data_IF_521011676748
#
_entry.id   IF_521011676748
#
_cell.length_a   1.000
_cell.length_b   1.000
_cell.length_c   1.000
_cell.angle_alpha   90.00
_cell.angle_beta   90.00
_cell.angle_gamma   90.00
#
_symmetry.space_group_name_H-M   'P 1'
#
loop_
_entity.id
_entity.type
_entity.pdbx_description
1 polymer ?
#
# COMPACT_ATOMS: atom_id res chain seq x y z
N UNK A 1 21.97 32.24 -23.14
CA UNK A 1 21.63 31.73 -22.10
C UNK A 1 19.54 32.18 -21.25
N UNK A 2 18.74 31.46 -21.83
CA UNK A 2 17.17 31.52 -20.85
C UNK A 2 17.22 32.00 -20.26
N UNK A 3 17.16 32.83 -19.46
CA UNK A 3 16.40 33.18 -18.03
C UNK A 3 14.99 32.64 -17.83
N UNK A 4 15.26 31.57 -16.54
CA UNK A 4 13.81 31.01 -16.35
C UNK A 4 13.46 31.71 -15.18
N UNK A 5 11.71 32.11 -15.84
CA UNK A 5 11.48 32.98 -14.49
C UNK A 5 11.03 32.01 -13.75
N UNK A 6 10.89 31.95 -12.32
CA UNK A 6 10.28 31.54 -11.53
C UNK A 6 9.31 32.15 -10.96
N UNK A 7 8.19 31.27 -9.62
CA UNK A 7 7.57 31.96 -9.20
C UNK A 7 7.46 31.14 -7.71
N UNK A 8 6.89 32.04 -6.77
CA UNK A 8 7.28 31.90 -5.11
C UNK A 8 8.58 31.12 -4.90
N UNK A 9 9.76 31.51 -5.71
CA UNK A 9 11.17 31.10 -5.29
C UNK A 9 11.93 32.42 -4.13
N UNK A 10 11.37 33.27 -3.99
CA UNK A 10 11.74 34.44 -2.81
C UNK A 10 12.34 35.16 -3.56
N UNK A 11 12.14 35.42 -4.83
CA UNK A 11 13.21 36.52 -5.82
C UNK A 11 11.71 37.10 -6.57
N UNK A 12 12.42 38.69 -6.89
CA UNK A 12 11.71 39.48 -7.80
C UNK A 12 11.64 38.92 -9.20
N UNK A 13 11.38 38.09 -9.83
CA UNK A 13 11.77 38.01 -11.41
C UNK A 13 10.53 38.37 -12.35
N UNK A 14 9.41 38.57 -12.11
CA UNK A 14 8.72 39.87 -12.65
C UNK A 14 8.55 41.40 -12.10
N UNK A 15 8.88 42.19 -13.00
CA UNK A 15 8.90 43.62 -12.71
C UNK A 15 7.69 44.31 -11.91
N UNK A 16 6.68 43.49 -11.97
CA UNK A 16 5.71 44.02 -10.39
C UNK A 16 5.66 43.07 -9.65
N UNK A 17 6.63 41.79 -9.03
CA UNK A 17 6.98 41.15 -8.14
C UNK A 17 5.57 40.21 -8.18
N UNK A 18 5.19 40.05 -9.45
CA UNK A 18 3.61 39.15 -9.07
C UNK A 18 4.06 37.48 -8.90
N UNK A 19 5.02 36.94 -9.53
CA UNK A 19 5.65 35.98 -8.88
C UNK A 19 5.51 35.43 -7.15
N UNK A 20 5.49 36.58 -6.51
CA UNK A 20 5.53 36.57 -5.35
C UNK A 20 4.69 36.84 -4.45
N UNK A 21 3.56 37.32 -5.36
CA UNK A 21 2.52 37.64 -4.79
C UNK A 21 1.32 36.68 -4.86
N UNK A 22 0.63 35.73 -4.17
CA UNK A 22 -0.17 34.97 -4.13
C UNK A 22 0.77 33.58 -4.35
N UNK A 23 1.38 33.14 -3.91
CA UNK A 23 2.10 31.84 -3.35
C UNK A 23 0.89 30.82 -2.96
N UNK A 24 -0.25 30.18 -3.88
CA UNK A 24 -0.55 29.09 -3.39
C UNK A 24 0.05 28.02 -4.00
N UNK A 25 0.88 27.32 -3.16
CA UNK A 25 1.44 25.96 -3.71
C UNK A 25 0.27 24.61 -3.81
N UNK A 26 -0.13 24.91 -5.43
CA UNK A 26 -1.78 23.99 -5.07
C UNK A 26 -1.02 22.29 -6.19
N UNK A 27 -0.25 22.25 -6.49
CA UNK A 27 0.32 21.51 -7.49
C UNK A 27 1.51 19.79 -6.53
N UNK A 28 1.39 20.15 -5.53
CA UNK A 28 2.01 19.77 -4.51
C UNK A 28 1.61 19.64 -2.99
N UNK A 29 1.65 18.50 -2.58
CA UNK A 29 1.03 18.68 -1.00
C UNK A 29 1.61 19.48 -0.26
N UNK A 30 0.95 20.41 0.06
CA UNK A 30 1.15 21.80 0.31
C UNK A 30 2.24 21.97 1.47
N UNK A 31 3.65 22.69 0.94
CA UNK A 31 4.51 22.93 1.82
C UNK A 31 5.38 24.46 1.48
N UNK A 32 4.41 25.53 2.06
CA UNK A 32 5.72 26.62 2.01
C UNK A 32 6.05 26.98 3.00
N UNK A 33 7.75 27.18 2.54
CA UNK A 33 7.98 27.63 3.77
C UNK A 33 8.99 28.90 3.46
N UNK A 34 8.76 29.16 5.17
CA UNK A 34 8.68 31.03 5.50
C UNK A 34 10.34 30.91 5.42
N UNK A 35 10.69 32.21 4.60
CA UNK A 35 11.83 32.73 5.04
C UNK A 35 12.46 33.88 5.64
N UNK A 36 13.54 34.15 6.38
CA UNK A 36 13.68 35.10 7.03
C UNK A 36 13.31 36.61 6.77
N UNK A 37 13.11 36.52 5.56
CA UNK A 37 12.86 38.06 4.92
C UNK A 37 11.34 38.23 4.94
N UNK A 38 10.69 37.11 5.09
CA UNK A 38 8.76 36.68 5.39
C UNK A 38 8.66 36.84 3.73
N UNK A 39 9.48 36.15 2.84
CA UNK A 39 8.32 35.56 2.09
C UNK A 39 8.12 33.96 1.68
N UNK A 40 7.29 33.84 1.09
CA UNK A 40 7.13 32.06 1.18
C UNK A 40 7.56 31.74 -0.54
N UNK A 41 8.60 30.30 -0.20
CA UNK A 41 8.94 29.63 -0.81
C UNK A 41 8.69 28.37 -1.13
N UNK A 42 7.84 27.76 -1.95
CA UNK A 42 7.78 26.20 -2.78
C UNK A 42 8.92 25.21 -2.41
N UNK A 43 8.79 23.93 -2.04
CA UNK A 43 10.01 23.31 -2.30
C UNK A 43 9.23 23.33 -3.89
N UNK A 44 10.32 22.33 -4.29
CA UNK A 44 10.65 22.20 -5.68
C UNK A 44 9.83 20.52 -5.69
N UNK A 45 9.46 20.09 -6.93
CA UNK A 45 9.02 18.52 -7.08
C UNK A 45 10.04 17.64 -6.57
N UNK A 46 11.41 18.20 -7.20
CA UNK A 46 12.27 17.32 -6.59
C UNK A 46 12.84 17.12 -5.49
N UNK A 47 12.26 17.75 -4.45
CA UNK A 47 12.04 17.85 -2.99
C UNK A 47 11.49 17.10 -2.10
N UNK A 48 10.26 16.54 -3.15
CA UNK A 48 9.16 15.81 -2.17
C UNK A 48 9.63 14.19 -2.08
N UNK A 49 9.61 13.59 -1.12
CA UNK A 49 10.54 12.10 -1.04
C UNK A 49 11.61 11.79 -1.41
N UNK A 50 12.52 13.07 -1.33
CA UNK A 50 13.72 13.35 -1.83
C UNK A 50 14.34 12.51 -0.47
N UNK A 51 14.16 12.49 0.79
CA UNK A 51 14.62 11.75 1.87
C UNK A 51 15.40 13.11 2.44
N UNK A 52 15.07 13.94 2.70
CA UNK A 52 15.56 15.23 3.01
C UNK A 52 14.29 15.59 3.56
N UNK A 53 14.08 16.38 4.87
CA UNK A 53 13.08 17.06 6.00
C UNK A 53 13.70 18.57 5.23
N UNK A 54 12.72 18.71 4.18
CA UNK A 54 12.63 19.97 3.10
C UNK A 54 11.66 21.21 3.56
N UNK A 55 10.22 20.19 4.62
CA UNK A 55 9.27 21.25 5.47
C UNK A 55 9.51 21.05 6.40
N UNK A 56 8.79 22.16 7.32
CA UNK A 56 8.98 22.44 8.34
C UNK A 56 8.21 21.19 9.79
N UNK A 57 7.53 20.10 9.12
CA UNK A 57 7.10 19.22 9.76
C UNK A 57 7.60 18.07 9.18
N UNK A 58 8.33 17.81 8.16
CA UNK A 58 8.57 16.95 7.48
C UNK A 58 7.68 16.14 6.55
N UNK A 59 6.82 16.95 5.87
CA UNK A 59 5.33 16.17 5.37
C UNK A 59 5.68 15.96 3.80
N UNK A 60 6.48 16.38 3.34
CA UNK A 60 7.10 16.37 2.10
C UNK A 60 7.91 15.06 2.19
N UNK A 61 7.81 14.71 3.33
CA UNK A 61 8.92 12.96 3.37
C UNK A 61 7.67 11.89 3.75
N UNK A 62 6.43 12.70 4.02
CA UNK A 62 5.06 11.83 4.54
C UNK A 62 4.59 11.52 2.90
N UNK A 63 3.76 9.89 3.27
CA UNK A 63 3.13 9.39 2.59
C UNK A 63 4.03 9.56 1.08
N UNK A 64 5.53 9.70 0.91
CA UNK A 64 5.74 8.98 -0.38
C UNK A 64 5.92 8.18 -1.57
N UNK A 65 5.00 6.56 -1.25
CA UNK A 65 4.37 5.85 -1.83
C UNK A 65 2.76 6.23 -2.42
N UNK A 66 2.91 6.99 -3.10
CA UNK A 66 1.87 6.91 -3.94
C UNK A 66 1.29 5.28 -4.93
N UNK A 67 0.84 4.47 -4.38
CA UNK A 67 0.43 3.41 -4.64
C UNK A 67 -0.67 3.79 -6.35
N UNK A 68 0.10 3.12 -7.35
CA UNK A 68 -0.61 3.27 -8.41
C UNK A 68 -2.35 2.29 -8.26
N UNK A 69 -3.23 2.50 -8.68
CA UNK A 69 -4.56 2.18 -8.95
C UNK A 69 -4.19 0.70 -9.13
N UNK A 70 -3.38 0.08 -9.78
CA UNK A 70 -2.85 -1.08 -10.40
C UNK A 70 -2.24 -1.56 -9.05
N UNK A 71 -1.54 -1.03 -8.08
CA UNK A 71 -1.30 -1.42 -6.64
C UNK A 71 -1.91 -0.83 -5.47
N UNK A 72 -2.99 -1.55 -5.41
CA UNK A 72 -4.06 -1.06 -4.41
C UNK A 72 -3.62 -1.35 -2.94
N UNK A 73 -2.60 -2.12 -2.51
CA UNK A 73 -1.92 -2.46 -0.89
C UNK A 73 -0.92 -1.73 -0.57
N UNK A 74 -0.78 -0.92 0.46
CA UNK A 74 0.66 -0.35 0.85
C UNK A 74 0.90 -1.02 1.92
N UNK A 75 1.96 -1.62 2.09
CA UNK A 75 2.38 -2.44 2.98
C UNK A 75 2.80 -1.39 4.43
N UNK A 76 2.79 -2.07 5.47
CA UNK A 76 2.94 -1.18 6.55
C UNK A 76 3.94 -0.43 6.91
N UNK A 77 5.34 -0.66 6.37
CA UNK A 77 6.53 -0.58 6.39
C UNK A 77 6.53 0.88 5.67
N UNK A 78 5.91 1.45 4.39
CA UNK A 78 5.48 2.43 3.51
C UNK A 78 6.12 2.21 2.64
N UNK A 79 6.90 0.41 2.53
CA UNK A 79 8.57 0.56 1.61
C UNK A 79 8.83 0.00 0.24
N UNK A 80 6.92 -0.83 -0.01
CA UNK A 80 6.37 -1.37 -1.05
C UNK A 80 4.73 -1.30 -1.28
N UNK A 81 4.23 -0.91 -2.49
CA UNK A 81 2.86 -1.62 -3.18
C UNK A 81 2.96 -2.25 -3.59
N UNK A 82 1.67 -3.27 -3.34
CA UNK A 82 1.70 -4.54 -4.08
C UNK A 82 -0.11 -4.57 -4.87
N UNK A 83 0.06 -5.46 -5.60
CA UNK A 83 -1.49 -5.67 -6.39
C UNK A 83 -2.32 -6.01 -5.26
N UNK A 84 -3.52 -5.97 -4.91
CA UNK A 84 -4.84 -6.26 -4.23
C UNK A 84 -4.49 -7.65 -3.89
N UNK A 85 -4.51 -8.77 -5.51
CA UNK A 85 -4.21 -9.94 -5.33
C UNK A 85 -3.16 -10.53 -5.18
N UNK A 86 -2.13 -10.05 -4.57
CA UNK A 86 -1.23 -10.10 -3.18
C UNK A 86 -1.15 -10.25 -2.03
N UNK A 87 -2.09 -9.47 -1.48
CA UNK A 87 -3.03 -9.46 -0.45
C UNK A 87 -3.40 -10.46 0.15
N UNK A 88 -3.07 -11.21 1.32
CA UNK A 88 -3.23 -12.67 1.24
C UNK A 88 -3.09 -13.61 0.68
N UNK A 89 -2.32 -13.90 -0.26
CA UNK A 89 -1.88 -14.63 -1.05
C UNK A 89 -1.30 -15.84 -0.91
N UNK A 90 -0.80 -16.01 0.51
CA UNK A 90 0.24 -17.11 0.88
C UNK A 90 1.65 -17.13 0.74
N UNK A 91 2.15 -15.52 0.48
CA UNK A 91 3.50 -15.45 -0.31
C UNK A 91 3.89 -13.95 1.17
N UNK A 92 4.86 -14.01 1.08
CA UNK A 92 5.46 -12.43 1.83
C UNK A 92 5.86 -11.84 0.37
N UNK A 93 5.60 -10.66 -0.11
CA UNK A 93 5.13 -9.54 -0.98
C UNK A 93 5.62 -8.68 -0.34
N UNK A 94 5.43 -8.20 1.14
CA UNK A 94 5.66 -7.37 1.58
C UNK A 94 7.82 -7.63 2.15
N UNK A 95 8.46 -6.25 2.73
CA UNK A 95 9.78 -6.97 3.36
C UNK A 95 9.24 -7.23 4.83
N UNK A 96 8.36 -6.63 5.31
CA UNK A 96 7.68 -6.54 6.70
C UNK A 96 6.43 -7.69 7.04
N UNK A 97 6.26 -8.82 5.68
CA UNK A 97 4.84 -9.43 6.51
C UNK A 97 3.78 -8.67 5.91
N UNK A 98 3.37 -7.66 6.55
CA UNK A 98 2.14 -7.06 6.44
C UNK A 98 1.24 -7.59 5.47
N UNK A 99 1.54 -7.67 4.18
CA UNK A 99 0.43 -8.72 3.35
C UNK A 99 -0.16 -9.66 3.68
N UNK A 100 0.44 -10.58 4.55
CA UNK A 100 -0.22 -12.03 4.95
C UNK A 100 -0.93 -11.60 6.48
N UNK A 101 -1.19 -10.82 7.07
CA UNK A 101 -1.71 -10.02 8.16
C UNK A 101 -3.25 -9.51 8.32
N UNK A 102 -3.75 -9.90 8.89
CA UNK A 102 -5.07 -9.09 9.07
C UNK A 102 -6.07 -9.54 8.32
N UNK A 103 -6.29 -10.74 7.58
CA UNK A 103 -6.81 -10.83 6.30
C UNK A 103 -8.34 -11.18 6.77
N UNK A 104 -9.26 -10.78 5.52
CA UNK A 104 -10.64 -10.49 5.66
C UNK A 104 -11.23 -11.43 4.26
N UNK A 105 -12.12 -11.87 4.48
CA UNK A 105 -13.17 -12.57 4.00
C UNK A 105 -13.16 -11.91 2.40
N UNK A 106 -13.11 -11.00 1.94
CA UNK A 106 -13.14 -9.56 0.78
C UNK A 106 -11.76 -10.32 0.04
N UNK A 107 -10.82 -10.22 1.04
CA UNK A 107 -9.72 -10.06 0.26
C UNK A 107 -9.07 -11.72 -0.41
N UNK A 108 -9.62 -13.00 0.71
CA UNK A 108 -9.63 -14.03 0.25
C UNK A 108 -10.33 -14.16 -1.08
N UNK A 109 -11.31 -13.46 -1.28
CA UNK A 109 -12.89 -14.17 -2.19
C UNK A 109 -12.08 -12.97 -4.28
N UNK A 110 -11.04 -12.46 -3.97
CA UNK A 110 -10.63 -11.57 -4.86
C UNK A 110 -9.32 -12.33 -6.08
N UNK A 111 -8.80 -13.64 -5.04
CA UNK A 111 -7.81 -14.31 -5.50
C UNK A 111 -9.08 -15.27 -6.86
N UNK A 112 -7.80 -15.50 -7.75
CA UNK A 112 -8.06 -16.50 -8.98
C UNK A 112 -8.75 -18.20 -8.58
N UNK A 113 -8.36 -18.49 -7.58
CA UNK A 113 -8.73 -19.72 -6.72
C UNK A 113 -9.66 -19.99 -5.76
N UNK A 114 -10.21 -20.49 -5.52
CA UNK A 114 -10.69 -20.64 -4.02
C UNK A 114 -10.13 -20.53 -2.92
N UNK A 115 -10.21 -19.39 -2.30
CA UNK A 115 -9.23 -19.39 -0.93
C UNK A 115 -10.18 -18.80 0.17
N UNK A 116 -9.55 -19.74 1.75
CA UNK A 116 -10.78 -19.77 2.54
C UNK A 116 -9.83 -19.05 3.57
N UNK A 117 -10.53 -18.50 4.52
CA UNK A 117 -9.92 -17.51 5.17
C UNK A 117 -9.73 -18.35 7.21
N UNK A 118 -8.54 -18.91 7.29
CA UNK A 118 -7.99 -19.31 8.71
C UNK A 118 -8.54 -18.41 10.07
N UNK A 119 -9.75 -18.25 10.66
CA UNK A 119 -9.36 -17.19 11.53
C UNK A 119 -8.73 -17.52 12.68
N UNK A 120 -7.94 -18.27 13.05
CA UNK A 120 -7.35 -18.05 13.90
C UNK A 120 -6.03 -17.45 13.74
N UNK A 121 -5.40 -17.90 12.45
CA UNK A 121 -4.22 -16.93 11.66
C UNK A 121 -4.69 -14.99 10.98
N UNK A 122 -5.65 -15.54 10.98
CA UNK A 122 -6.40 -14.39 9.98
C UNK A 122 -5.48 -14.50 8.34
N UNK A 123 -5.17 -15.46 8.39
CA UNK A 123 -4.64 -15.30 6.81
C UNK A 123 -5.55 -16.44 5.48
N UNK A 124 -5.40 -16.58 4.65
CA UNK A 124 -6.06 -17.23 3.15
C UNK A 124 -5.38 -18.40 2.76
N UNK A 125 -5.83 -19.65 3.11
CA UNK A 125 -5.62 -20.44 2.39
C UNK A 125 -6.39 -21.19 1.53
N UNK A 126 -5.32 -22.23 0.59
CA UNK A 126 -6.50 -22.81 -0.25
C UNK A 126 -7.20 -23.67 0.11
N UNK A 127 -8.20 -23.90 -0.73
CA UNK A 127 -9.19 -24.89 0.05
C UNK A 127 -8.48 -26.36 0.42
N UNK A 128 -7.54 -26.81 -0.49
CA UNK A 128 -6.81 -27.71 -0.76
C UNK A 128 -6.54 -28.37 0.80
N UNK A 129 -5.82 -26.85 1.08
CA UNK A 129 -4.73 -27.29 2.79
C UNK A 129 -5.92 -26.97 3.20
N UNK A 130 -6.56 -26.05 3.79
CA UNK A 130 -7.88 -25.92 4.25
C UNK A 130 -8.58 -27.16 4.85
N UNK A 131 -8.81 -27.83 3.41
CA UNK A 131 -9.84 -28.95 3.69
C UNK A 131 -8.92 -30.76 3.87
N UNK A 132 -6.88 -30.43 4.21
CA UNK A 132 -6.01 -31.13 4.30
C UNK A 132 -6.68 -31.77 5.88
N UNK A 133 -6.26 -33.57 5.97
CA UNK A 133 -5.87 -34.23 7.47
C UNK A 133 -4.86 -32.90 8.01
N UNK A 134 -3.83 -32.15 7.09
CA UNK A 134 -2.58 -32.28 8.10
C UNK A 134 -3.00 -30.71 8.02
N UNK A 135 -4.11 -30.10 8.30
CA UNK A 135 -4.19 -28.14 8.04
C UNK A 135 -4.56 -28.14 9.58
N UNK A 136 -3.14 -26.71 9.45
CA UNK A 136 -3.30 -26.56 10.91
C UNK A 136 -3.80 -25.36 11.11
N UNK A 137 -5.21 -25.06 10.26
CA UNK A 137 -6.32 -23.74 10.28
C UNK A 137 -7.20 -24.67 11.34
N UNK A 138 -7.16 -24.28 12.72
CA UNK A 138 -7.90 -24.71 13.99
C UNK A 138 -9.79 -24.13 13.50
N UNK A 139 -10.57 -24.61 13.79
CA UNK A 139 -12.08 -24.41 13.61
C UNK A 139 -12.83 -25.28 12.11
N UNK A 140 -12.66 -26.49 12.19
CA UNK A 140 -13.70 -27.47 11.32
C UNK A 140 -14.38 -27.25 12.19
N UNK A 141 -15.67 -26.15 11.70
CA UNK A 141 -17.31 -25.93 12.03
C UNK A 141 -17.69 -27.22 11.54
N UNK A 142 -19.37 -26.70 11.70
CA UNK A 142 -19.82 -27.74 10.83
C UNK A 142 -20.16 -27.53 9.51
N UNK A 143 -20.19 -26.21 8.96
CA UNK A 143 -20.14 -25.83 8.26
C UNK A 143 -18.61 -25.41 7.43
N UNK A 144 -17.85 -25.74 8.20
CA UNK A 144 -16.81 -26.32 6.91
C UNK A 144 -16.45 -27.65 6.50
N UNK A 145 -17.36 -28.85 7.72
CA UNK A 145 -17.74 -29.99 7.25
C UNK A 145 -18.22 -30.53 5.79
N UNK A 146 -19.17 -29.53 5.82
CA UNK A 146 -20.11 -29.07 4.55
C UNK A 146 -19.49 -28.33 3.05
N UNK A 147 -18.56 -27.80 3.68
CA UNK A 147 -17.75 -26.86 2.35
C UNK A 147 -16.71 -28.17 2.19
N UNK A 148 -16.11 -29.03 2.98
CA UNK A 148 -14.92 -29.99 2.67
C UNK A 148 -15.42 -30.91 2.42
N UNK A 149 -16.83 -31.50 2.29
CA UNK A 149 -17.63 -32.79 2.11
C UNK A 149 -17.28 -33.24 0.67
N UNK A 150 -17.28 -32.27 -0.19
CA UNK A 150 -16.98 -32.80 -1.32
C UNK A 150 -15.69 -33.25 -1.74
N UNK A 151 -14.21 -32.85 -1.26
CA UNK A 151 -13.48 -32.89 -1.17
C UNK A 151 -12.65 -34.34 -0.95
N UNK A 152 -13.44 -34.87 0.10
CA UNK A 152 -13.09 -36.57 0.24
C UNK A 152 -13.56 -37.69 -0.54
N UNK A 153 -13.85 -37.58 -1.21
CA UNK A 153 -14.45 -38.12 -2.91
C UNK A 153 -13.91 -38.12 -3.78
N UNK A 154 -12.30 -37.53 -4.00
CA UNK A 154 -11.47 -37.50 -5.11
C UNK A 154 -10.55 -38.96 -4.95
N UNK A 155 -10.56 -39.61 -5.64
CA UNK A 155 -10.10 -41.19 -5.72
C UNK A 155 -8.22 -40.57 -5.45
N UNK A 156 -7.85 -40.38 -4.13
CA UNK A 156 -6.38 -40.34 -3.81
C UNK A 156 -5.97 -41.41 -2.80
N UNK A 157 -7.28 -41.59 -2.22
CA UNK A 157 -6.78 -42.41 -0.62
C UNK A 157 -7.36 -44.16 -1.15
N UNK A 158 -7.89 -44.61 -2.08
CA UNK A 158 -7.91 -46.02 -2.36
C UNK A 158 -7.07 -46.52 -2.40
N UNK A 159 -5.55 -46.58 -2.86
CA UNK A 159 -4.48 -47.36 -2.96
C UNK A 159 -3.81 -46.96 -1.59
N UNK A 160 -4.05 -47.34 -0.53
CA UNK A 160 -2.89 -46.82 1.05
C UNK A 160 -3.64 -48.27 1.81
N UNK A 161 -4.38 -48.78 1.27
CA UNK A 161 -4.01 -50.22 2.18
C UNK A 161 -4.33 -51.44 2.00
#
# INVERSE_FOLDING_TARGET
MSKIFKVCDGIQDCPNGSDEKSCNCTWSSSCPVLLPNGKLKCIEPSQICNGFIDCPAGEDENNCMKCSADSAFKCKNQTKCIPPTAKCDGRNDCLDGSDEEDCTSDECAIHPFPMYLCSNRRNCVRKTEACSPFSTCPNRTVDDERYCSNFLDSEVFKTIL
#
